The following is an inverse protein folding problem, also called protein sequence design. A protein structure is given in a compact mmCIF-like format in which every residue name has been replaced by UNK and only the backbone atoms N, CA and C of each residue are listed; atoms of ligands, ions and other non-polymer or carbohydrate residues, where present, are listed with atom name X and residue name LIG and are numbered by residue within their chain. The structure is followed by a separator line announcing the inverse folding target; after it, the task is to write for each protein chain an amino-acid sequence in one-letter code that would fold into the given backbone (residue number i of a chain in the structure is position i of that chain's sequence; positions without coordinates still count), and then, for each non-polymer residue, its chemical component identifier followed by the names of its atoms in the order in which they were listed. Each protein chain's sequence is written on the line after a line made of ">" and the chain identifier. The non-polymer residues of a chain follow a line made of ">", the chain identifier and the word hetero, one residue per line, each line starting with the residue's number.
data_IF_530725599620
#
_entry.id   IF_530725599620
#
_cell.length_a   1.000
_cell.length_b   1.000
_cell.length_c   1.000
_cell.angle_alpha   90.00
_cell.angle_beta   90.00
_cell.angle_gamma   90.00
#
_symmetry.space_group_name_H-M   'P 1'
#
loop_
_entity.id
_entity.type
_entity.pdbx_description
1 polymer ?
#
# COMPACT_ATOMS: atom_id res chain seq x y z
N UNK A 1 52.02 -7.39 33.79
CA UNK A 1 51.75 -6.43 33.41
C UNK A 1 51.40 -7.20 32.03
N UNK A 2 50.18 -6.72 31.95
CA UNK A 2 48.89 -7.44 30.74
C UNK A 2 50.10 -6.48 29.26
N UNK A 3 50.37 -7.60 27.92
CA UNK A 3 50.58 -7.33 26.62
C UNK A 3 50.14 -8.01 26.32
N UNK A 4 48.73 -7.93 25.70
CA UNK A 4 47.48 -8.36 24.40
C UNK A 4 48.34 -7.82 23.61
N UNK A 5 48.81 -8.40 22.41
CA UNK A 5 49.48 -7.54 21.01
C UNK A 5 48.83 -8.08 20.00
N UNK A 6 47.52 -7.88 19.86
CA UNK A 6 46.46 -7.77 18.36
C UNK A 6 47.23 -6.93 17.45
N UNK A 7 47.59 -7.75 16.88
CA UNK A 7 48.26 -7.42 15.03
C UNK A 7 47.67 -8.17 14.25
N UNK A 8 46.53 -9.06 14.13
CA UNK A 8 45.48 -9.19 13.11
C UNK A 8 44.67 -8.85 13.03
N UNK A 9 44.68 -7.36 12.96
CA UNK A 9 43.51 -6.18 12.62
C UNK A 9 42.69 -6.78 11.39
N UNK A 10 41.53 -6.33 11.33
CA UNK A 10 40.83 -6.25 9.95
C UNK A 10 41.12 -5.71 8.37
N UNK A 11 42.13 -5.29 8.54
CA UNK A 11 42.86 -4.43 7.57
C UNK A 11 43.96 -5.35 6.55
N UNK A 12 44.23 -6.76 6.88
CA UNK A 12 44.80 -7.48 5.91
C UNK A 12 44.41 -7.72 4.41
N UNK A 13 44.30 -6.17 3.76
CA UNK A 13 44.39 -6.46 2.32
C UNK A 13 45.47 -6.71 1.87
N UNK A 14 46.12 -7.81 1.87
CA UNK A 14 47.33 -7.76 0.05
C UNK A 14 46.84 -7.00 -0.93
N UNK A 15 47.62 -5.77 -1.17
CA UNK A 15 46.94 -5.34 -2.60
C UNK A 15 48.06 -6.39 -4.14
N UNK A 16 47.78 -7.33 -4.50
CA UNK A 16 48.63 -7.47 -5.38
C UNK A 16 48.66 -6.77 -6.83
N UNK A 17 49.64 -6.38 -7.26
CA UNK A 17 49.66 -5.47 -8.26
C UNK A 17 49.69 -6.58 -9.72
N UNK A 18 49.00 -7.48 -10.02
CA UNK A 18 48.49 -8.29 -11.08
C UNK A 18 47.15 -7.76 -11.25
N UNK A 19 46.58 -7.02 -10.68
CA UNK A 19 45.19 -6.48 -11.03
C UNK A 19 45.14 -5.46 -12.16
N UNK A 20 46.24 -4.69 -11.99
CA UNK A 20 46.38 -4.03 -12.89
C UNK A 20 46.23 -4.10 -14.65
N UNK A 21 46.22 -5.58 -15.24
CA UNK A 21 46.17 -6.35 -15.88
C UNK A 21 44.41 -6.33 -16.45
N UNK A 22 43.83 -7.04 -15.41
CA UNK A 22 42.54 -7.05 -15.25
C UNK A 22 41.65 -5.77 -15.41
N UNK A 23 41.85 -4.24 -15.12
CA UNK A 23 41.27 -3.91 -15.37
C UNK A 23 41.24 -3.18 -16.41
N UNK A 24 42.12 -3.39 -17.84
CA UNK A 24 41.89 -3.16 -18.93
C UNK A 24 41.26 -3.69 -19.53
N UNK A 25 40.22 -5.39 -19.59
CA UNK A 25 39.76 -5.89 -19.96
C UNK A 25 38.22 -5.02 -19.34
N UNK A 26 37.97 -4.41 -18.50
CA UNK A 26 36.78 -4.48 -17.41
C UNK A 26 36.58 -2.74 -17.96
N UNK A 27 36.84 -2.23 -19.30
CA UNK A 27 36.25 -1.24 -20.10
C UNK A 27 35.01 -1.54 -20.60
N UNK A 28 33.81 -1.36 -20.08
CA UNK A 28 32.51 -1.31 -20.67
C UNK A 28 31.24 -2.11 -19.65
N UNK A 29 31.94 -2.41 -18.79
CA UNK A 29 31.08 -2.49 -17.57
C UNK A 29 29.72 -1.45 -17.00
N UNK A 30 28.73 -1.24 -17.83
CA UNK A 30 27.94 0.01 -17.59
C UNK A 30 27.36 -0.27 -15.94
N UNK A 31 27.90 0.65 -15.21
CA UNK A 31 27.33 0.78 -13.83
C UNK A 31 25.94 0.05 -13.96
N UNK A 32 25.79 -0.37 -12.44
CA UNK A 32 24.26 -1.09 -12.34
C UNK A 32 22.90 -0.22 -12.70
N UNK A 33 23.65 0.97 -12.30
CA UNK A 33 22.09 1.88 -11.71
C UNK A 33 22.85 3.35 -13.26
N UNK A 34 23.46 2.49 -14.04
CA UNK A 34 23.46 3.52 -14.97
C UNK A 34 21.67 3.89 -16.04
N UNK A 35 21.86 4.91 -16.03
CA UNK A 35 20.30 5.19 -17.11
C UNK A 35 21.13 6.32 -17.81
N UNK A 36 20.66 6.19 -19.35
CA UNK A 36 21.17 7.19 -20.48
C UNK A 36 19.87 8.30 -19.94
N UNK A 37 20.49 9.49 -20.52
CA UNK A 37 19.94 10.33 -20.69
C UNK A 37 18.58 10.81 -21.68
N UNK A 38 18.52 10.20 -22.69
CA UNK A 38 17.21 9.84 -23.57
C UNK A 38 16.49 8.80 -22.67
N UNK A 39 16.58 7.69 -22.00
CA UNK A 39 16.10 6.87 -21.45
C UNK A 39 15.41 7.73 -19.99
N UNK A 40 16.22 8.35 -19.84
CA UNK A 40 15.60 9.30 -18.61
C UNK A 40 14.63 10.61 -19.18
N UNK A 41 14.79 10.47 -20.16
CA UNK A 41 14.04 11.85 -20.65
C UNK A 41 12.69 11.55 -21.63
N UNK A 42 12.74 10.03 -22.06
CA UNK A 42 11.61 9.11 -22.32
C UNK A 42 11.04 9.37 -21.25
N UNK A 43 11.64 8.58 -19.94
CA UNK A 43 10.49 8.00 -18.80
C UNK A 43 9.80 9.25 -18.35
N UNK A 44 10.66 10.62 -18.20
CA UNK A 44 10.10 11.61 -17.49
C UNK A 44 9.27 12.34 -18.25
N UNK A 45 8.76 11.96 -19.76
CA UNK A 45 7.90 12.54 -20.43
C UNK A 45 6.42 11.83 -20.09
N UNK A 46 6.73 10.18 -20.22
CA UNK A 46 5.74 9.12 -19.79
C UNK A 46 5.09 9.42 -18.56
N UNK A 47 5.97 9.36 -17.95
CA UNK A 47 5.87 9.32 -16.19
C UNK A 47 4.38 9.90 -15.58
N UNK A 48 3.75 9.27 -14.98
CA UNK A 48 2.24 10.06 -14.71
C UNK A 48 2.47 9.75 -12.99
N UNK A 49 1.66 10.36 -12.14
CA UNK A 49 1.94 9.90 -10.85
C UNK A 49 0.31 9.37 -10.93
N UNK A 50 0.30 7.70 -9.82
CA UNK A 50 -0.28 6.97 -9.86
C UNK A 50 -1.27 7.44 -8.99
N UNK A 51 -2.42 8.17 -8.93
CA UNK A 51 -3.61 8.80 -8.50
C UNK A 51 -4.19 7.67 -7.99
N UNK A 52 -4.46 7.05 -6.78
CA UNK A 52 -5.53 6.17 -6.09
C UNK A 52 -7.12 7.03 -6.28
N UNK A 53 -7.64 6.07 -6.63
CA UNK A 53 -9.15 7.24 -6.39
C UNK A 53 -9.93 6.28 -5.68
N UNK A 54 -9.71 5.35 -5.05
CA UNK A 54 -10.53 4.56 -3.93
C UNK A 54 -11.11 3.67 -4.82
N UNK A 55 -10.45 3.23 -6.02
CA UNK A 55 -11.22 2.05 -6.72
C UNK A 55 -10.51 0.63 -6.65
N UNK A 56 -9.85 0.17 -5.71
CA UNK A 56 -9.41 -0.87 -4.93
C UNK A 56 -10.44 -1.76 -5.29
N UNK A 57 -12.06 -1.14 -4.84
CA UNK A 57 -13.21 -2.20 -4.23
C UNK A 57 -13.68 -3.13 -5.69
N UNK A 58 -13.22 -2.49 -7.08
CA UNK A 58 -13.47 -2.58 -8.07
C UNK A 58 -12.70 -4.05 -8.62
N UNK A 59 -11.54 -3.81 -8.18
CA UNK A 59 -10.63 -5.48 -8.28
C UNK A 59 -11.36 -6.51 -7.69
N UNK A 60 -12.18 -6.30 -7.10
CA UNK A 60 -12.78 -7.13 -5.86
C UNK A 60 -13.52 -8.30 -6.82
N UNK A 61 -13.13 -9.39 -6.46
CA UNK A 61 -14.17 -10.62 -7.10
C UNK A 61 -14.99 -10.82 -6.34
N UNK A 62 -17.07 -10.53 -6.53
CA UNK A 62 -17.50 -10.89 -5.47
C UNK A 62 -18.40 -11.97 -6.32
N UNK A 63 -19.16 -12.86 -5.57
CA UNK A 63 -18.91 -13.88 -4.30
C UNK A 63 -17.39 -13.81 -3.80
N UNK A 64 -16.59 -13.73 -2.35
CA UNK A 64 -15.60 -13.80 -2.01
C UNK A 64 -15.82 -14.24 -1.72
N UNK A 65 -14.74 -15.45 -1.88
CA UNK A 65 -14.56 -16.67 -1.66
C UNK A 65 -13.63 -17.23 -1.27
N UNK A 66 -13.10 -18.08 0.30
CA UNK A 66 -11.74 -18.26 0.81
C UNK A 66 -11.04 -17.58 0.56
N UNK A 67 -10.67 -16.27 0.82
CA UNK A 67 -9.49 -14.90 0.40
C UNK A 67 -8.28 -15.76 1.53
N UNK A 68 -7.43 -15.77 0.21
CA UNK A 68 -6.06 -15.81 0.93
C UNK A 68 -5.50 -14.57 1.51
N UNK A 69 -4.48 -14.78 2.17
CA UNK A 69 -3.64 -13.66 3.00
C UNK A 69 -3.70 -12.13 2.12
N UNK A 70 -3.24 -12.53 0.75
CA UNK A 70 -3.14 -11.09 0.18
C UNK A 70 -4.37 -10.54 -0.60
N UNK A 71 -5.33 -11.42 -0.76
CA UNK A 71 -6.71 -11.15 -0.91
C UNK A 71 -7.60 -9.97 0.14
N UNK A 72 -7.39 -11.36 1.35
CA UNK A 72 -7.96 -10.49 2.73
C UNK A 72 -7.43 -9.08 2.80
N UNK A 73 -5.92 -8.45 2.68
CA UNK A 73 -5.36 -7.12 3.14
C UNK A 73 -6.21 -6.69 1.75
N UNK A 74 -6.30 -6.81 0.16
CA UNK A 74 -6.18 -5.68 -0.67
C UNK A 74 -8.17 -5.61 -0.07
N UNK A 75 -9.20 -6.62 0.31
CA UNK A 75 -10.00 -6.28 0.97
C UNK A 75 -10.55 -5.30 2.07
N UNK A 76 -9.46 -5.11 2.72
CA UNK A 76 -9.07 -4.25 3.57
C UNK A 76 -9.12 -2.79 3.40
N UNK A 77 -8.08 -2.79 2.06
CA UNK A 77 -7.81 -1.68 1.70
C UNK A 77 -8.60 -0.92 0.94
N UNK A 78 -9.53 -1.92 0.23
CA UNK A 78 -10.75 -1.30 -0.09
C UNK A 78 -11.72 -0.46 0.39
N UNK A 79 -11.83 -1.43 1.68
CA UNK A 79 -12.59 -0.76 2.68
C UNK A 79 -12.12 0.41 3.39
N UNK A 80 -11.18 0.88 3.68
CA UNK A 80 -10.36 1.66 4.11
C UNK A 80 -10.20 3.21 3.01
N UNK A 81 -9.72 2.68 1.80
CA UNK A 81 -10.00 4.08 0.98
C UNK A 81 -11.46 4.47 0.88
N UNK A 82 -12.65 3.30 0.64
CA UNK A 82 -14.02 3.82 0.59
C UNK A 82 -14.11 4.97 1.77
N UNK A 83 -14.01 4.35 2.61
CA UNK A 83 -14.11 5.33 4.15
C UNK A 83 -13.63 6.43 4.05
N UNK A 84 -12.08 6.53 3.78
CA UNK A 84 -11.70 7.79 3.48
C UNK A 84 -12.14 8.58 2.72
N UNK A 85 -12.64 8.62 1.84
CA UNK A 85 -13.07 8.95 0.56
C UNK A 85 -14.78 9.25 0.63
N UNK A 86 -15.26 9.13 2.03
CA UNK A 86 -16.08 9.19 2.46
C UNK A 86 -17.46 8.43 2.02
N UNK A 87 -17.02 7.38 1.05
CA UNK A 87 -17.76 6.43 0.60
C UNK A 87 -18.68 5.39 1.56
N UNK A 88 -19.38 5.69 2.31
CA UNK A 88 -19.73 5.17 3.42
C UNK A 88 -20.25 3.89 3.23
N UNK A 89 -21.23 4.26 2.29
CA UNK A 89 -22.31 2.96 1.58
C UNK A 89 -21.75 2.17 0.89
N UNK A 90 -21.00 2.15 -0.09
CA UNK A 90 -19.97 1.43 -0.82
C UNK A 90 -19.24 0.46 0.47
N UNK A 91 -18.12 1.59 0.77
CA UNK A 91 -17.20 0.62 2.47
C UNK A 91 -18.50 -0.23 3.03
N UNK A 92 -19.33 -0.02 3.71
CA UNK A 92 -20.42 -1.16 3.98
C UNK A 92 -20.74 -2.20 3.67
N UNK A 93 -20.98 -2.00 2.18
CA UNK A 93 -21.86 -3.08 1.19
C UNK A 93 -20.10 -3.68 1.12
N UNK A 94 -19.12 -3.28 0.70
CA UNK A 94 -17.64 -4.31 0.56
C UNK A 94 -17.80 -5.10 1.66
N UNK A 95 -17.77 -4.38 3.07
CA UNK A 95 -17.53 -5.03 4.04
C UNK A 95 -18.85 -6.51 4.58
N UNK A 96 -20.05 -5.74 4.28
CA UNK A 96 -20.90 -6.91 4.40
C UNK A 96 -20.26 -8.21 3.92
N UNK A 97 -20.36 -8.08 2.32
CA UNK A 97 -20.09 -8.75 1.39
C UNK A 97 -18.29 -9.84 2.18
N UNK A 98 -17.82 -9.17 2.47
CA UNK A 98 -16.43 -9.86 2.87
C UNK A 98 -16.57 -10.55 3.92
N UNK A 99 -17.51 -10.30 5.13
CA UNK A 99 -17.65 -11.06 6.38
C UNK A 99 -18.57 -11.99 6.26
N UNK A 100 -19.29 -12.41 5.08
CA UNK A 100 -20.12 -13.43 4.35
C UNK A 100 -18.71 -14.76 4.13
N UNK A 101 -17.48 -14.45 4.13
CA UNK A 101 -16.81 -15.57 3.09
C UNK A 101 -16.62 -16.04 4.86
N UNK A 102 -16.20 -17.09 4.54
CA UNK A 102 -16.18 -18.21 5.65
C UNK A 102 -14.68 -18.48 5.71
N UNK A 103 -13.74 -18.17 5.13
CA UNK A 103 -12.26 -18.06 4.95
C UNK A 103 -11.26 -16.82 5.41
N UNK A 104 -12.31 -15.90 5.72
CA UNK A 104 -11.67 -14.04 6.32
C UNK A 104 -11.02 -14.75 7.40
N UNK A 105 -9.23 -14.42 7.39
CA UNK A 105 -8.73 -14.88 8.70
C UNK A 105 -9.10 -13.62 9.77
N UNK A 106 -8.99 -14.13 10.79
CA UNK A 106 -9.69 -13.44 12.03
C UNK A 106 -9.20 -12.06 12.56
N UNK A 107 -8.16 -11.78 12.77
CA UNK A 107 -7.72 -10.12 12.22
C UNK A 107 -8.37 -9.46 11.49
N UNK A 108 -8.40 -10.01 10.10
CA UNK A 108 -8.81 -9.04 8.94
C UNK A 108 -10.68 -9.01 9.23
N UNK A 109 -11.19 -9.79 10.23
CA UNK A 109 -12.53 -9.95 10.28
C UNK A 109 -13.07 -9.24 11.54
N UNK A 110 -12.43 -9.11 12.58
CA UNK A 110 -12.19 -7.73 13.80
C UNK A 110 -12.04 -6.18 13.04
N UNK A 111 -11.29 -6.35 12.00
CA UNK A 111 -11.06 -4.85 11.70
C UNK A 111 -11.90 -4.60 10.89
N UNK A 112 -12.42 -5.19 10.39
CA UNK A 112 -13.37 -5.38 9.09
C UNK A 112 -14.86 -4.80 10.22
N UNK A 113 -15.68 -5.73 10.89
CA UNK A 113 -16.42 -4.97 12.04
C UNK A 113 -16.40 -3.66 12.61
N UNK A 114 -15.17 -3.42 12.72
CA UNK A 114 -14.66 -1.99 13.10
C UNK A 114 -15.32 -0.91 12.05
N UNK A 115 -15.15 -1.54 11.26
CA UNK A 115 -15.08 -0.39 9.58
C UNK A 115 -16.42 -0.58 9.55
N UNK A 116 -17.64 -1.65 9.78
CA UNK A 116 -18.92 -1.51 9.84
C UNK A 116 -19.54 -0.48 10.59
N UNK A 117 -19.11 -0.87 11.94
CA UNK A 117 -19.56 0.30 12.81
C UNK A 117 -19.57 1.48 12.67
N UNK A 118 -18.50 2.17 12.09
CA UNK A 118 -18.19 3.46 11.66
C UNK A 118 -19.06 4.03 10.37
N UNK A 119 -18.85 3.15 9.49
CA UNK A 119 -19.72 3.27 8.70
C UNK A 119 -21.18 3.77 8.92
N UNK A 120 -21.89 2.49 9.75
CA UNK A 120 -22.82 2.92 10.40
C UNK A 120 -23.03 4.09 10.51
N UNK A 121 -22.32 4.86 12.27
CA UNK A 121 -22.63 5.29 12.61
C UNK A 121 -22.18 6.84 11.37
N UNK A 122 -21.70 6.86 10.69
CA UNK A 122 -21.28 7.89 9.75
C UNK A 122 -22.72 8.19 8.73
N UNK A 123 -23.23 7.20 8.04
CA UNK A 123 -24.40 7.10 7.89
C UNK A 123 -25.75 7.34 8.19
N UNK A 124 -25.75 6.89 9.54
CA UNK A 124 -27.31 7.61 10.87
C UNK A 124 -26.36 9.27 10.79
N UNK A 125 -25.51 9.49 11.13
CA UNK A 125 -25.26 11.02 11.82
C UNK A 125 -25.36 11.84 10.41
N UNK A 126 -25.29 11.29 8.98
CA UNK A 126 -25.50 12.37 7.95
C UNK A 126 -27.01 12.48 7.61
N UNK A 127 -27.95 10.74 8.14
CA UNK A 127 -29.09 10.69 8.14
C UNK A 127 -29.94 12.24 9.15
N UNK A 128 -29.55 12.17 9.99
CA UNK A 128 -30.06 13.12 11.26
C UNK A 128 -29.48 14.19 10.95
N UNK A 129 -28.45 14.75 10.35
CA UNK A 129 -28.07 16.23 9.48
C UNK A 129 -28.95 16.49 8.51
N UNK A 130 -29.15 15.58 7.67
CA UNK A 130 -30.17 16.12 6.61
C UNK A 130 -31.46 15.95 6.83
N UNK A 131 -31.73 16.02 7.82
CA UNK A 131 -33.15 16.29 8.78
C UNK A 131 -33.44 17.56 9.45
N UNK A 132 -32.46 18.12 9.64
CA UNK A 132 -32.67 19.09 10.51
C UNK A 132 -32.92 20.49 9.35
N UNK A 133 -32.50 20.01 8.41
CA UNK A 133 -32.81 21.62 7.58
C UNK A 133 -34.06 21.33 6.36
N UNK A 134 -35.28 20.68 7.14
CA UNK A 134 -36.60 20.56 6.37
C UNK A 134 -37.62 21.17 6.81
N UNK A 135 -37.07 21.66 8.51
CA UNK A 135 -38.41 21.76 8.93
C UNK A 135 -38.98 23.75 9.02
N UNK A 136 -37.68 24.61 8.66
CA UNK A 136 -37.84 25.76 8.84
C UNK A 136 -37.97 26.89 7.53
N UNK A 137 -38.78 26.11 6.79
CA UNK A 137 -39.32 26.93 5.80
C UNK A 137 -41.40 26.85 5.82
N UNK A 138 -41.25 28.33 6.65
CA UNK A 138 -42.97 27.95 7.33
C UNK A 138 -43.96 27.94 6.45
N UNK A 139 -45.04 27.94 6.73
CA UNK A 139 -46.66 27.98 6.13
C UNK A 139 -47.03 29.41 6.59
N UNK A 140 -48.21 29.42 5.98
CA UNK A 140 -48.71 30.66 5.24
C UNK A 140 -48.51 32.08 5.36
#
# INVERSE_FOLDING_TARGET
>A
MDEDDENGGLFNIEFDSEDEKAAAEQEKKVPRDYQSEEDFQRQAREWRPKVERGEIYKTITVPISNPSKPVSQTILHAVEELYFYRRYEEARRVTVEALKAEGLIAEFRKTLEGYLERCDAKLAARKLGDGKGKSEKGKP
#
